data_IF_105673791353
#
_entry.id   IF_105673791353
#
_cell.length_a   1.000
_cell.length_b   1.000
_cell.length_c   1.000
_cell.angle_alpha   90.00
_cell.angle_beta   90.00
_cell.angle_gamma   90.00
#
_symmetry.space_group_name_H-M   'P 1'
#
loop_
_entity.id
_entity.type
_entity.pdbx_description
1 polymer ?
#
# COMPACT_ATOMS: atom_id res chain seq x y z
N UNK A 1 -2.75 -0.41 -23.64
CA UNK A 1 -4.35 -0.22 -23.53
C UNK A 1 -4.78 1.25 -23.42
N UNK A 2 -4.73 0.70 -21.88
CA UNK A 2 -5.48 1.92 -21.40
C UNK A 2 -5.34 3.17 -21.30
N UNK A 3 -4.22 3.97 -21.45
CA UNK A 3 -3.94 5.16 -21.76
C UNK A 3 -3.84 5.62 -23.28
N UNK A 4 -3.71 4.71 -24.19
CA UNK A 4 -3.97 4.70 -25.57
C UNK A 4 -5.24 4.99 -26.17
N UNK A 5 -6.61 4.68 -25.12
CA UNK A 5 -7.89 5.29 -25.06
C UNK A 5 -8.16 6.16 -24.67
N UNK A 6 -7.64 6.78 -23.99
CA UNK A 6 -7.33 8.40 -23.07
C UNK A 6 -6.94 9.52 -24.38
N UNK A 7 -5.64 9.00 -24.96
CA UNK A 7 -5.17 9.43 -26.18
C UNK A 7 -6.23 9.70 -27.43
N UNK A 8 -6.32 8.48 -28.13
CA UNK A 8 -8.15 8.44 -29.06
C UNK A 8 -9.35 9.69 -28.90
N UNK A 9 -9.68 9.59 -27.08
CA UNK A 9 -10.51 10.06 -26.30
C UNK A 9 -10.91 11.56 -26.55
N UNK A 10 -9.51 11.87 -26.06
CA UNK A 10 -8.98 13.24 -25.73
C UNK A 10 -8.32 13.95 -27.55
N UNK A 11 -8.46 13.12 -28.26
CA UNK A 11 -7.83 13.71 -29.80
C UNK A 11 -9.36 14.20 -30.51
N UNK A 12 -10.36 13.32 -30.00
CA UNK A 12 -12.21 13.88 -30.76
C UNK A 12 -12.42 15.29 -30.38
N UNK A 13 -12.86 16.14 -31.15
CA UNK A 13 -13.68 16.94 -30.71
C UNK A 13 -15.03 17.42 -30.17
N UNK A 14 -15.48 17.54 -28.80
CA UNK A 14 -16.86 17.60 -28.62
C UNK A 14 -17.21 16.27 -27.68
N UNK A 15 -15.93 15.40 -27.02
CA UNK A 15 -16.58 14.42 -26.30
C UNK A 15 -16.96 14.47 -25.33
N UNK A 16 -17.96 13.65 -24.50
CA UNK A 16 -18.60 14.07 -23.07
C UNK A 16 -17.21 13.22 -22.41
N UNK A 17 -17.33 14.02 -21.41
CA UNK A 17 -16.09 13.57 -20.07
C UNK A 17 -16.54 12.30 -19.47
N UNK A 18 -17.76 11.53 -19.94
CA UNK A 18 -18.15 10.29 -19.35
C UNK A 18 -17.64 8.88 -20.28
N UNK A 19 -16.89 9.50 -21.75
CA UNK A 19 -15.69 8.60 -22.60
C UNK A 19 -14.91 8.56 -21.65
N UNK A 20 -14.19 9.55 -21.15
CA UNK A 20 -12.76 8.78 -20.20
C UNK A 20 -13.26 7.53 -19.44
N UNK A 21 -14.34 7.17 -18.74
CA UNK A 21 -14.26 6.72 -17.81
C UNK A 21 -14.16 5.05 -18.35
N UNK A 22 -14.28 5.12 -20.06
CA UNK A 22 -14.60 3.64 -20.50
C UNK A 22 -13.20 3.58 -20.84
N UNK A 23 -12.17 3.56 -20.47
CA UNK A 23 -10.74 3.75 -20.04
C UNK A 23 -10.55 2.69 -18.63
N UNK A 24 -11.24 2.99 -17.86
CA UNK A 24 -11.45 1.94 -16.01
C UNK A 24 -11.52 0.79 -16.88
N UNK A 25 -12.29 -0.04 -18.14
CA UNK A 25 -12.63 -0.79 -18.27
C UNK A 25 -11.83 -2.02 -18.76
N UNK A 26 -10.24 -1.76 -19.73
CA UNK A 26 -9.57 -2.40 -20.07
C UNK A 26 -8.42 -2.48 -18.76
N UNK A 27 -8.21 -1.55 -18.26
CA UNK A 27 -7.32 -1.21 -16.99
C UNK A 27 -7.88 -1.96 -15.86
N UNK A 28 -9.05 -2.26 -15.49
CA UNK A 28 -9.71 -2.99 -14.54
C UNK A 28 -9.43 -4.67 -14.97
N UNK A 29 -9.59 -5.31 -16.55
CA UNK A 29 -10.00 -5.98 -16.67
C UNK A 29 -8.47 -6.83 -16.84
N UNK A 30 -7.26 -6.17 -17.20
CA UNK A 30 -6.14 -6.69 -17.05
C UNK A 30 -5.06 -6.37 -15.52
N UNK A 31 -6.14 -6.23 -14.44
CA UNK A 31 -5.46 -6.63 -13.53
C UNK A 31 -5.14 -5.31 -12.85
N UNK A 32 -5.37 -3.82 -13.44
CA UNK A 32 -5.07 -2.66 -12.33
C UNK A 32 -3.73 -2.74 -11.80
N UNK A 33 -3.23 -1.78 -11.17
CA UNK A 33 -1.94 -1.39 -10.19
C UNK A 33 -1.67 -2.88 -9.54
N UNK A 34 -2.99 -3.39 -8.83
CA UNK A 34 -2.87 -4.17 -7.92
C UNK A 34 -2.53 -5.74 -8.68
N UNK A 35 -2.46 -6.23 -9.73
CA UNK A 35 -1.64 -7.10 -10.03
C UNK A 35 -0.55 -7.27 -10.16
N UNK A 36 -0.02 -5.38 -10.88
CA UNK A 36 1.49 -5.46 -10.56
C UNK A 36 2.32 -5.36 -9.54
N UNK A 37 1.64 -4.81 -8.42
CA UNK A 37 2.01 -4.45 -6.98
C UNK A 37 2.10 -6.17 -6.48
N UNK A 38 1.49 -7.09 -6.66
CA UNK A 38 1.05 -8.21 -6.12
C UNK A 38 2.01 -8.84 -6.86
N UNK A 39 2.30 -9.20 -7.87
CA UNK A 39 3.21 -9.26 -8.84
C UNK A 39 4.56 -8.92 -8.47
N UNK A 40 5.15 -7.89 -8.02
CA UNK A 40 6.15 -7.29 -7.47
C UNK A 40 6.54 -7.62 -6.00
N UNK A 41 5.54 -8.17 -5.21
CA UNK A 41 5.76 -8.68 -3.72
C UNK A 41 5.90 -9.86 -3.79
N UNK A 42 5.09 -10.57 -4.71
CA UNK A 42 5.27 -12.14 -4.61
C UNK A 42 6.92 -12.23 -5.62
N UNK A 43 7.50 -11.82 -6.59
CA UNK A 43 8.76 -11.71 -6.69
C UNK A 43 9.79 -11.62 -5.67
N UNK A 44 9.20 -10.47 -5.16
CA UNK A 44 10.42 -10.33 -3.74
C UNK A 44 10.40 -11.34 -3.27
N UNK A 45 9.73 -11.52 -2.48
CA UNK A 45 9.04 -12.83 -2.19
C UNK A 45 10.32 -13.73 -1.98
N UNK A 46 10.37 -14.33 -3.56
CA UNK A 46 10.80 -15.39 -4.06
C UNK A 46 12.73 -15.23 -4.02
N UNK A 47 12.70 -14.07 -4.63
CA UNK A 47 14.25 -13.80 -4.72
C UNK A 47 14.81 -13.38 -4.09
N UNK A 48 14.20 -12.93 -2.54
CA UNK A 48 15.31 -11.82 -1.55
C UNK A 48 14.80 -13.06 -0.46
N UNK A 49 16.25 -13.11 0.96
CA UNK A 49 16.81 -13.55 1.79
C UNK A 49 15.38 -12.72 2.81
N UNK A 50 15.46 -13.59 3.42
CA UNK A 50 14.81 -13.03 4.80
C UNK A 50 14.49 -11.76 5.64
N UNK A 51 16.21 -12.30 5.86
CA UNK A 51 17.03 -11.07 6.88
C UNK A 51 16.91 -9.38 6.12
N UNK A 52 17.00 -9.84 4.61
CA UNK A 52 17.23 -8.27 4.06
C UNK A 52 15.73 -8.00 3.57
N UNK A 53 14.90 -8.29 3.48
CA UNK A 53 13.17 -8.49 3.13
C UNK A 53 12.72 -7.36 3.62
N UNK A 54 12.50 -6.54 4.89
CA UNK A 54 12.22 -5.76 5.17
C UNK A 54 12.42 -4.34 4.67
N UNK A 55 14.06 -3.96 4.41
CA UNK A 55 14.38 -3.39 3.99
C UNK A 55 14.12 -2.83 2.16
N UNK A 56 14.05 -4.16 1.61
CA UNK A 56 14.02 -4.17 0.38
C UNK A 56 12.44 -3.86 0.15
N UNK A 57 11.25 -4.36 0.99
CA UNK A 57 10.16 -3.87 0.67
C UNK A 57 9.68 -2.85 1.06
N UNK A 58 10.56 -1.70 2.43
CA UNK A 58 10.28 -0.95 1.96
C UNK A 58 10.91 0.49 1.15
N UNK A 59 11.75 -0.23 0.46
CA UNK A 59 12.82 0.71 -0.71
C UNK A 59 11.76 0.58 -1.67
N UNK A 60 10.70 -0.66 -1.98
CA UNK A 60 9.76 -0.89 -3.28
C UNK A 60 8.58 0.30 -2.73
N UNK A 61 8.05 0.27 -1.73
CA UNK A 61 6.79 1.34 -1.39
C UNK A 61 7.66 2.83 -1.06
N UNK A 62 8.70 3.10 -1.01
CA UNK A 62 9.32 4.30 -1.24
C UNK A 62 9.53 4.67 -2.60
N UNK A 63 10.27 4.14 -3.49
CA UNK A 63 10.24 3.63 -5.06
C UNK A 63 8.59 4.39 -5.67
N UNK A 64 8.21 3.30 -4.88
CA UNK A 64 6.62 3.55 -5.42
C UNK A 64 5.72 4.98 -5.18
N UNK A 65 5.84 5.44 -4.38
CA UNK A 65 5.63 6.63 -3.42
C UNK A 65 6.65 7.73 -4.38
N UNK A 66 7.79 7.51 -4.47
CA UNK A 66 8.65 8.53 -5.32
C UNK A 66 8.19 8.83 -6.96
N UNK A 67 7.62 7.33 -7.39
CA UNK A 67 6.86 7.68 -8.96
C UNK A 67 5.84 8.45 -8.80
N UNK A 68 4.76 8.44 -7.70
CA UNK A 68 3.71 9.02 -7.76
C UNK A 68 3.98 10.40 -7.37
N UNK A 69 5.12 11.12 -6.79
CA UNK A 69 5.36 12.15 -6.22
C UNK A 69 5.89 13.02 -8.12
N UNK A 70 6.58 12.38 -8.39
CA UNK A 70 7.80 12.67 -9.83
C UNK A 70 6.34 13.00 -10.76
N UNK A 71 5.41 11.63 -11.07
CA UNK A 71 4.32 12.02 -11.75
C UNK A 71 3.28 12.96 -11.51
N UNK A 72 3.03 13.55 -9.85
CA UNK A 72 2.24 14.38 -9.79
C UNK A 72 2.93 15.93 -10.17
N UNK A 73 3.97 16.41 -9.71
CA UNK A 73 4.70 17.45 -10.11
C UNK A 73 5.03 17.94 -11.86
N UNK A 74 5.50 16.60 -12.24
CA UNK A 74 5.65 16.37 -13.68
C UNK A 74 4.55 16.78 -14.81
N UNK A 75 3.21 16.36 -14.14
CA UNK A 75 2.17 16.44 -15.10
C UNK A 75 1.60 17.55 -14.95
N UNK A 76 1.55 18.68 -14.08
CA UNK A 76 1.06 19.72 -13.76
C UNK A 76 1.69 20.97 -14.84
N UNK A 77 3.19 20.92 -15.15
CA UNK A 77 3.80 22.10 -15.97
C UNK A 77 3.35 20.97 -17.15
N UNK A 78 3.60 19.92 -17.88
CA UNK A 78 3.05 19.31 -19.38
C UNK A 78 1.83 19.55 -19.21
N UNK A 79 0.68 19.85 -18.52
CA UNK A 79 -0.42 19.68 -18.91
C UNK A 79 -0.55 21.51 -19.39
N UNK A 80 -0.08 22.47 -18.41
CA UNK A 80 -0.27 23.93 -18.81
C UNK A 80 0.51 24.57 -20.26
N UNK A 81 1.66 23.46 -20.59
CA UNK A 81 2.48 23.55 -22.04
C UNK A 81 1.61 23.33 -23.50
N UNK A 82 1.25 21.38 -22.53
CA UNK A 82 1.15 20.70 -23.98
C UNK A 82 -0.17 20.17 -24.25
N UNK A 83 -0.95 20.67 -23.28
CA UNK A 83 -2.59 20.31 -22.82
C UNK A 83 -2.37 18.42 -22.88
N UNK A 84 -4.00 18.07 -22.51
CA UNK A 84 -3.80 16.78 -22.09
C UNK A 84 -3.59 15.66 -22.99
N UNK A 85 -3.75 15.96 -24.32
CA UNK A 85 -3.32 14.74 -25.06
C UNK A 85 -1.81 14.36 -25.08
N UNK A 86 -0.98 15.02 -24.89
CA UNK A 86 0.57 15.07 -24.32
C UNK A 86 1.11 14.16 -23.29
N UNK A 87 0.02 14.71 -22.20
CA UNK A 87 0.29 13.90 -21.45
C UNK A 87 0.20 11.97 -21.13
N UNK A 88 -1.33 11.92 -22.01
CA UNK A 88 -1.49 11.13 -21.89
C UNK A 88 -0.55 9.66 -22.94
N UNK A 89 0.18 10.62 -23.59
CA UNK A 89 0.83 10.30 -24.70
C UNK A 89 2.40 9.79 -23.77
N UNK A 90 2.76 10.59 -23.04
CA UNK A 90 4.22 10.80 -22.04
C UNK A 90 3.89 9.27 -21.24
N UNK A 91 2.30 8.84 -20.94
CA UNK A 91 2.12 7.92 -19.91
C UNK A 91 2.39 6.52 -20.86
N UNK A 92 1.80 6.92 -22.01
CA UNK A 92 1.80 5.22 -22.88
C UNK A 92 3.73 4.67 -22.99
N UNK A 93 4.51 5.86 -23.47
CA UNK A 93 5.38 5.97 -23.98
C UNK A 93 6.18 5.33 -22.44
N UNK A 94 6.19 5.97 -21.27
CA UNK A 94 6.22 5.45 -19.85
C UNK A 94 6.07 4.06 -19.45
N UNK A 95 4.67 3.64 -20.03
CA UNK A 95 4.39 2.22 -19.43
C UNK A 95 4.84 1.30 -20.93
N UNK A 96 5.06 1.77 -21.81
CA UNK A 96 6.11 0.83 -22.98
C UNK A 96 7.20 0.68 -22.79
N UNK A 97 7.77 1.48 -22.02
CA UNK A 97 9.41 1.00 -21.56
C UNK A 97 9.23 0.18 -20.23
N UNK A 98 8.18 0.80 -19.73
CA UNK A 98 8.52 -0.39 -18.67
C UNK A 98 8.46 -1.66 -18.89
N UNK A 99 7.59 -1.90 -19.59
CA UNK A 99 6.93 -3.62 -20.18
C UNK A 99 8.02 -3.82 -21.05
N UNK A 100 8.38 -2.83 -21.65
CA UNK A 100 10.41 -3.31 -22.39
C UNK A 100 10.96 -3.82 -21.44
N UNK A 101 11.19 -3.05 -20.33
CA UNK A 101 11.98 -3.07 -19.42
C UNK A 101 12.02 -4.48 -18.47
N UNK A 102 10.63 -4.84 -18.35
CA UNK A 102 10.26 -6.07 -17.51
C UNK A 102 10.59 -7.38 -18.46
N UNK A 103 10.19 -7.13 -19.90
CA UNK A 103 10.55 -8.43 -20.77
C UNK A 103 12.13 -9.01 -21.17
N UNK A 104 12.90 -8.01 -20.64
CA UNK A 104 14.17 -8.09 -20.89
C UNK A 104 15.15 -8.31 -19.88
N UNK A 105 15.06 -7.44 -19.00
CA UNK A 105 15.45 -7.53 -17.72
C UNK A 105 15.10 -8.50 -16.73
N UNK A 106 13.61 -9.10 -16.47
CA UNK A 106 13.05 -9.55 -15.00
C UNK A 106 13.22 -11.34 -15.84
N UNK A 107 13.87 -11.88 -15.19
CA UNK A 107 13.85 -13.50 -15.51
C UNK A 107 12.48 -13.97 -14.56
N UNK A 108 12.25 -14.78 -14.77
CA UNK A 108 10.80 -15.76 -14.18
C UNK A 108 11.59 -16.06 -12.95
N UNK A 109 10.92 -16.49 -11.87
CA UNK A 109 11.27 -16.82 -10.54
C UNK A 109 11.12 -18.09 -10.52
N UNK A 110 9.83 -18.56 -10.99
CA UNK A 110 9.68 -20.14 -10.77
C UNK A 110 9.43 -20.61 -12.26
N UNK A 111 9.86 -21.97 -11.88
CA UNK A 111 9.68 -23.21 -12.64
C UNK A 111 8.15 -23.47 -12.96
N UNK A 112 7.69 -23.50 -13.57
CA UNK A 112 6.08 -23.67 -13.31
C UNK A 112 6.20 -24.70 -14.79
N UNK A 113 5.04 -25.85 -14.20
CA UNK A 113 5.33 -27.10 -15.09
C UNK A 113 4.60 -26.61 -16.69
N UNK A 114 4.66 -26.62 -17.68
CA UNK A 114 3.64 -25.73 -18.71
C UNK A 114 2.44 -26.45 -19.27
N UNK A 115 2.18 -28.04 -18.96
CA UNK A 115 1.21 -28.24 -18.88
C UNK A 115 -0.35 -28.01 -17.72
N UNK A 116 0.48 -27.07 -16.47
CA UNK A 116 -0.50 -26.11 -15.97
C UNK A 116 -1.07 -24.86 -16.53
N UNK A 117 -0.83 -24.69 -17.26
CA UNK A 117 -1.11 -23.09 -18.60
C UNK A 117 -1.84 -23.65 -19.30
N UNK A 118 -2.80 -24.10 -18.91
CA UNK A 118 -4.35 -24.31 -19.51
C UNK A 118 -5.08 -22.76 -19.19
N UNK A 119 -5.14 -22.35 -21.05
CA UNK A 119 -6.41 -21.35 -20.67
C UNK A 119 -7.55 -21.23 -20.04
N UNK A 120 -7.86 -22.15 -19.97
CA UNK A 120 -9.47 -22.63 -19.04
C UNK A 120 -9.20 -22.43 -17.57
N UNK A 121 -7.92 -22.81 -17.39
CA UNK A 121 -8.04 -22.07 -15.76
C UNK A 121 -7.89 -20.71 -15.29
N UNK A 122 -7.53 -19.65 -16.03
CA UNK A 122 -8.12 -18.13 -15.96
C UNK A 122 -9.18 -17.66 -15.93
N UNK A 123 -10.42 -18.48 -15.71
CA UNK A 123 -11.74 -18.43 -15.43
C UNK A 123 -12.63 -19.43 -13.80
N UNK A 124 -11.27 -20.05 -13.98
CA UNK A 124 -11.65 -20.89 -12.44
C UNK A 124 -11.83 -20.39 -11.33
N UNK A 125 -12.94 -20.24 -10.47
CA UNK A 125 -12.96 -19.87 -9.44
C UNK A 125 -12.38 -20.11 -8.10
N UNK A 126 -11.45 -21.14 -8.68
CA UNK A 126 -10.70 -21.86 -7.93
C UNK A 126 -9.64 -21.55 -6.95
N UNK A 127 -8.51 -20.51 -7.73
CA UNK A 127 -7.17 -19.88 -7.24
C UNK A 127 -7.81 -19.08 -5.86
N UNK A 128 -9.19 -18.25 -6.75
CA UNK A 128 -9.79 -17.19 -5.53
C UNK A 128 -10.11 -18.06 -4.29
N UNK A 129 -10.89 -19.26 -4.63
CA UNK A 129 -10.91 -19.86 -3.24
C UNK A 129 -9.77 -20.51 -2.33
N UNK A 130 -8.96 -20.66 -3.40
CA UNK A 130 -7.60 -20.92 -2.53
C UNK A 130 -7.05 -19.89 -1.93
N UNK A 131 -7.03 -18.92 -2.74
CA UNK A 131 -6.29 -17.61 -1.96
C UNK A 131 -7.47 -16.57 -0.44
N UNK A 132 -8.53 -17.07 -0.90
CA UNK A 132 -9.33 -16.87 0.83
C UNK A 132 -9.09 -18.27 1.56
N UNK A 133 -9.00 -19.17 1.10
CA UNK A 133 -9.05 -20.23 1.96
C UNK A 133 -7.23 -20.17 2.96
N UNK A 134 -6.72 -19.79 2.06
CA UNK A 134 -5.24 -19.86 2.53
C UNK A 134 -5.63 -18.44 4.05
N UNK A 135 -6.40 -17.57 4.19
CA UNK A 135 -6.61 -16.52 4.55
C UNK A 135 -6.97 -16.69 6.42
N UNK A 136 -7.99 -17.86 5.87
CA UNK A 136 -8.49 -18.88 7.24
C UNK A 136 -8.61 -20.15 7.15
N UNK A 137 -7.39 -20.31 6.69
CA UNK A 137 -6.75 -21.75 7.09
C UNK A 137 -6.46 -22.03 8.24
N UNK A 138 -6.93 -23.09 9.07
CA UNK A 138 -6.41 -23.70 9.89
C UNK A 138 -4.87 -24.18 10.63
N UNK A 139 -4.50 -23.25 11.31
CA UNK A 139 -2.87 -23.54 11.53
C UNK A 139 -3.12 -24.16 13.02
N UNK A 140 -1.80 -25.05 13.08
CA UNK A 140 -1.31 -25.13 14.63
C UNK A 140 -0.76 -23.84 15.40
N UNK A 141 -0.60 -23.87 16.58
CA UNK A 141 -0.45 -22.67 17.55
C UNK A 141 -0.84 -21.54 17.08
N UNK A 142 -2.05 -21.09 16.79
CA UNK A 142 -2.75 -19.86 17.12
C UNK A 142 -2.23 -18.92 15.91
N UNK A 143 -1.31 -19.40 14.83
CA UNK A 143 -1.10 -18.85 14.08
C UNK A 143 -2.08 -18.44 12.96
N UNK A 144 -3.42 -18.94 12.98
CA UNK A 144 -4.42 -18.37 12.24
C UNK A 144 -4.91 -17.22 12.86
N UNK A 145 -5.13 -16.78 14.16
CA UNK A 145 -5.08 -15.75 14.90
C UNK A 145 -4.65 -14.70 14.38
N UNK A 146 -2.83 -14.87 14.45
CA UNK A 146 -2.22 -13.99 14.30
C UNK A 146 -1.90 -13.21 12.70
N UNK A 147 -2.18 -14.13 11.99
CA UNK A 147 -2.30 -13.85 10.46
C UNK A 147 -3.47 -13.11 10.27
N UNK A 148 -4.55 -13.44 10.74
CA UNK A 148 -6.12 -12.78 10.50
C UNK A 148 -5.77 -10.93 10.96
N UNK A 149 -5.17 -10.98 12.81
CA UNK A 149 -4.44 -9.57 13.30
C UNK A 149 -4.08 -9.01 12.46
N UNK A 150 -2.72 -9.46 11.89
CA UNK A 150 -1.76 -8.42 11.15
C UNK A 150 -2.82 -8.30 9.90
N UNK A 151 -3.04 -9.34 9.28
CA UNK A 151 -4.27 -8.53 8.19
C UNK A 151 -5.45 -7.58 8.27
N UNK A 152 -5.86 -7.55 8.97
CA UNK A 152 -6.98 -6.58 9.63
C UNK A 152 -6.02 -5.33 10.30
N UNK A 153 -5.04 -5.10 10.31
CA UNK A 153 -3.65 -4.31 10.42
C UNK A 153 -3.70 -3.66 9.38
N UNK A 154 -3.04 -4.35 8.32
CA UNK A 154 -2.66 -3.69 7.45
C UNK A 154 -3.96 -2.80 6.19
N UNK A 155 -5.37 -3.95 6.38
CA UNK A 155 -6.03 -3.35 5.67
C UNK A 155 -7.19 -2.27 6.46
N UNK A 156 -6.88 -2.47 7.67
CA UNK A 156 -7.71 -0.79 8.19
C UNK A 156 -6.57 0.46 8.32
N UNK A 157 -5.61 0.05 8.45
CA UNK A 157 -4.73 1.07 8.12
C UNK A 157 -4.66 2.16 6.57
N UNK A 158 -4.79 1.31 5.78
CA UNK A 158 -5.01 1.46 4.34
C UNK A 158 -6.34 2.15 3.93
N UNK A 159 -7.09 1.73 4.91
CA UNK A 159 -8.56 2.14 4.21
C UNK A 159 -8.56 3.50 5.06
N UNK A 160 -7.81 3.80 6.22
CA UNK A 160 -7.76 4.83 6.98
C UNK A 160 -7.24 6.15 6.16
N UNK A 161 -5.51 5.86 5.68
CA UNK A 161 -4.98 6.48 4.93
C UNK A 161 -5.90 7.27 3.78
N UNK A 162 -6.10 6.16 2.92
CA UNK A 162 -6.98 6.81 1.61
C UNK A 162 -8.11 7.51 1.73
N UNK A 163 -8.76 7.26 3.44
CA UNK A 163 -10.40 8.08 3.51
C UNK A 163 -9.73 9.41 4.02
N UNK A 164 -8.92 9.45 4.91
CA UNK A 164 -8.55 11.11 4.75
C UNK A 164 -7.94 11.41 3.79
N UNK A 165 -6.89 10.99 2.47
CA UNK A 165 -6.78 11.60 1.23
C UNK A 165 -8.01 12.16 0.63
N UNK A 166 -9.16 11.56 0.51
CA UNK A 166 -10.15 11.63 -0.19
C UNK A 166 -10.92 13.42 0.13
N UNK A 167 -10.81 13.49 1.89
CA UNK A 167 -12.12 14.35 2.27
C UNK A 167 -11.09 15.82 2.50
N UNK A 168 -9.35 15.48 2.50
CA UNK A 168 -8.53 16.36 3.53
C UNK A 168 -8.51 17.84 2.72
N UNK A 169 -8.63 17.85 1.25
CA UNK A 169 -8.98 18.88 0.43
C UNK A 169 -10.08 19.82 0.62
N UNK A 170 -11.00 18.74 0.87
CA UNK A 170 -12.28 19.90 1.33
C UNK A 170 -12.65 20.57 2.73
N UNK A 171 -11.92 19.46 3.47
CA UNK A 171 -11.67 20.29 5.10
C UNK A 171 -10.88 21.61 4.96
N UNK A 172 -9.77 21.46 3.97
CA UNK A 172 -8.46 22.53 3.96
C UNK A 172 -9.11 23.76 3.65
N UNK A 173 -9.50 23.82 2.57
CA UNK A 173 -10.69 24.39 1.52
C UNK A 173 -11.86 25.38 2.71
N UNK A 174 -12.41 24.42 3.61
CA UNK A 174 -13.03 24.87 4.26
C UNK A 174 -12.75 25.78 5.57
N UNK A 175 -11.61 25.25 6.29
CA UNK A 175 -11.62 25.68 7.24
C UNK A 175 -10.41 26.84 7.52
N UNK A 176 -9.41 26.47 6.40
CA UNK A 176 -8.62 27.32 6.01
C UNK A 176 -8.40 28.02 5.24
N UNK A 177 -9.50 28.08 4.31
CA UNK A 177 -9.60 28.76 2.65
C UNK A 177 -8.30 28.60 2.13
N UNK A 178 -7.66 27.09 1.80
CA UNK A 178 -6.82 26.88 1.50
C UNK A 178 -7.06 26.98 0.08
N UNK A 179 -6.37 27.49 -1.12
CA UNK A 179 -6.24 27.56 -2.25
C UNK A 179 -5.54 26.32 -3.08
N UNK A 180 -5.71 26.00 -4.09
CA UNK A 180 -5.56 24.82 -4.95
C UNK A 180 -3.77 24.81 -5.32
N UNK A 181 -2.99 25.89 -5.26
CA UNK A 181 -2.05 25.68 -5.28
C UNK A 181 -1.21 25.06 -3.67
N UNK A 182 -1.54 25.82 -2.80
CA UNK A 182 -1.39 25.46 -0.82
C UNK A 182 -1.42 23.75 -1.34
N UNK A 183 -2.76 23.71 -1.04
CA UNK A 183 -2.76 21.87 -1.10
C UNK A 183 -1.97 21.15 -2.05
N UNK A 184 -1.48 20.98 -3.47
CA UNK A 184 -0.76 21.04 -4.31
C UNK A 184 0.70 20.58 -3.75
N UNK A 185 1.26 22.03 -2.84
CA UNK A 185 2.33 22.02 -2.44
C UNK A 185 2.32 21.34 -1.13
N UNK A 186 1.46 21.37 -0.55
CA UNK A 186 1.26 20.57 0.46
C UNK A 186 1.54 18.89 0.29
N UNK A 187 0.62 18.14 -1.11
CA UNK A 187 0.53 17.03 -0.87
C UNK A 187 1.89 16.35 -1.48
N UNK A 188 2.58 17.71 -2.22
CA UNK A 188 4.19 17.36 -3.01
C UNK A 188 4.75 16.85 -1.43
N UNK A 189 4.82 18.09 -0.58
CA UNK A 189 5.99 18.17 1.12
C UNK A 189 5.67 16.75 1.50
N UNK A 190 3.95 16.35 1.57
CA UNK A 190 3.58 15.27 2.29
C UNK A 190 4.32 13.56 2.00
N UNK A 191 4.02 13.58 0.49
CA UNK A 191 4.68 12.51 -0.32
C UNK A 191 6.61 12.45 -0.17
N UNK A 192 6.77 13.52 -0.46
CA UNK A 192 8.81 13.67 -0.02
C UNK A 192 8.92 13.35 1.28
N UNK A 193 7.87 14.10 2.63
CA UNK A 193 8.30 13.38 3.88
C UNK A 193 7.97 11.51 3.88
N UNK A 194 6.90 11.24 3.35
CA UNK A 194 6.25 10.19 3.66
C UNK A 194 7.63 8.91 2.98
N UNK A 195 8.39 9.28 1.62
CA UNK A 195 9.28 8.47 1.25
C UNK A 195 10.67 8.76 2.31
N UNK A 196 11.07 9.92 2.59
CA UNK A 196 11.99 9.98 3.68
C UNK A 196 11.86 9.17 5.42
N UNK A 197 10.43 9.54 5.48
CA UNK A 197 9.85 8.84 6.89
C UNK A 197 10.27 6.81 6.50
N UNK A 198 9.76 7.27 5.36
CA UNK A 198 9.37 4.84 5.08
C UNK A 198 11.19 4.66 5.18
N UNK A 199 12.19 4.89 4.43
CA UNK A 199 13.68 4.81 4.38
C UNK A 199 14.16 5.08 5.76
N UNK A 200 14.04 6.31 6.62
CA UNK A 200 14.58 6.24 7.82
C UNK A 200 13.91 5.31 9.17
N UNK A 201 12.32 4.90 8.85
CA UNK A 201 12.19 4.13 10.19
C UNK A 201 12.31 3.08 10.01
N UNK A 202 11.95 1.97 8.37
CA UNK A 202 12.24 0.88 8.07
C UNK A 202 13.96 0.78 8.94
N UNK A 203 14.87 1.70 8.41
CA UNK A 203 16.56 1.59 8.71
C UNK A 203 16.55 1.90 10.27
N UNK A 204 15.86 2.71 11.14
CA UNK A 204 16.34 2.79 12.43
C UNK A 204 15.47 1.43 13.19
N UNK A 205 14.40 0.96 12.82
CA UNK A 205 13.49 0.11 13.65
C UNK A 205 14.55 -1.08 13.24
N UNK A 206 14.34 -1.67 12.56
CA UNK A 206 15.02 -2.84 11.95
C UNK A 206 16.74 -3.26 12.29
N UNK A 207 17.64 -1.87 11.80
CA UNK A 207 18.86 -2.23 12.22
C UNK A 207 19.74 -1.18 13.22
N UNK A 208 19.34 -0.03 13.42
CA UNK A 208 19.72 0.72 14.68
C UNK A 208 18.80 -0.03 16.35
N UNK A 209 17.70 -0.28 16.17
CA UNK A 209 16.98 -0.29 17.77
C UNK A 209 16.62 -2.09 17.74
N UNK A 210 16.96 -2.42 16.30
CA UNK A 210 16.83 -4.14 16.38
C UNK A 210 15.69 -4.00 17.29
N UNK A 211 14.12 -3.80 16.64
CA UNK A 211 13.12 -4.09 17.33
C UNK A 211 12.31 -4.65 16.53
N UNK A 212 11.24 -5.81 17.45
CA UNK A 212 10.63 -7.05 16.91
C UNK A 212 9.34 -6.29 15.92
N UNK A 213 9.42 -6.75 15.09
CA UNK A 213 8.34 -5.57 13.74
C UNK A 213 7.20 -5.36 14.23
N UNK A 214 6.90 -6.44 15.55
CA UNK A 214 5.10 -5.99 15.86
C UNK A 214 5.49 -4.91 17.01
N UNK A 215 6.55 -4.90 17.52
CA UNK A 215 6.53 -3.58 18.57
C UNK A 215 6.73 -1.94 17.34
N UNK A 216 7.47 -2.00 16.09
CA UNK A 216 7.27 -0.99 15.56
C UNK A 216 6.41 -0.65 14.93
N UNK A 217 5.43 -1.84 14.24
CA UNK A 217 4.27 -1.33 14.02
C UNK A 217 3.29 -0.57 14.83
N UNK A 218 3.50 -0.98 16.27
CA UNK A 218 2.49 -0.43 17.10
C UNK A 218 2.71 0.98 17.40
N UNK A 219 4.08 1.03 18.03
CA UNK A 219 4.85 2.69 17.20
C UNK A 219 4.52 3.36 16.54
N UNK A 220 4.55 2.89 15.29
CA UNK A 220 3.82 3.71 13.96
C UNK A 220 2.65 3.79 14.27
N UNK A 221 1.27 2.99 14.40
CA UNK A 221 -0.06 3.09 14.49
C UNK A 221 -0.21 4.69 15.68
N UNK A 222 0.51 4.19 16.66
CA UNK A 222 0.51 5.34 17.74
C UNK A 222 1.10 6.79 17.45
N UNK A 223 2.03 6.98 16.76
CA UNK A 223 2.19 8.19 15.75
C UNK A 223 1.55 8.49 14.58
N UNK A 224 0.16 7.63 14.20
CA UNK A 224 -0.45 7.86 13.33
C UNK A 224 -1.83 8.69 14.07
N UNK A 225 -2.24 8.05 15.42
CA UNK A 225 -3.25 8.38 16.33
C UNK A 225 -2.76 9.63 16.70
N UNK A 226 -1.38 10.01 17.01
CA UNK A 226 -1.27 11.32 17.60
C UNK A 226 -1.17 12.52 16.35
N UNK A 227 -0.87 12.04 15.03
CA UNK A 227 -1.02 12.69 13.84
C UNK A 227 -2.67 13.51 13.44
N UNK A 228 -3.24 12.30 13.77
CA UNK A 228 -4.73 12.66 12.99
C UNK A 228 -5.39 13.46 14.25
N UNK A 229 -5.07 13.35 15.60
CA UNK A 229 -5.28 14.12 16.50
C UNK A 229 -4.92 15.66 16.96
N UNK A 230 -4.05 15.72 16.18
CA UNK A 230 -3.49 17.25 15.82
C UNK A 230 -3.64 17.65 14.87
N UNK A 231 -4.05 17.04 13.66
CA UNK A 231 -4.41 17.38 12.66
C UNK A 231 -6.16 18.05 12.75
N UNK A 232 -6.81 17.28 13.48
CA UNK A 232 -8.27 17.49 14.44
C UNK A 232 -8.17 18.72 14.85
N UNK A 233 -7.16 18.82 15.76
CA UNK A 233 -7.12 20.31 16.39
C UNK A 233 -6.69 21.30 16.40
N UNK A 234 -6.12 21.02 15.03
CA UNK A 234 -5.58 22.23 13.88
C UNK A 234 -6.07 23.46 14.08
N UNK A 235 -5.76 24.97 14.51
CA UNK A 235 -6.02 25.95 13.85
C UNK A 235 -5.43 26.83 13.19
N UNK A 236 -3.75 26.38 13.03
CA UNK A 236 -3.06 26.83 11.84
C UNK A 236 -2.57 26.23 11.16
N UNK A 237 -2.14 26.78 9.95
CA UNK A 237 -1.43 25.94 9.22
C UNK A 237 -0.41 24.84 8.52
N UNK A 238 0.22 25.74 10.35
CA UNK A 238 1.75 24.74 9.86
C UNK A 238 1.64 23.31 11.06
N UNK A 239 0.18 23.53 11.73
CA UNK A 239 0.14 22.38 12.28
C UNK A 239 -0.66 20.98 11.70
N UNK A 240 -0.87 21.63 10.22
CA UNK A 240 -1.20 20.74 9.75
C UNK A 240 0.27 20.02 8.83
N UNK A 241 0.83 20.74 8.74
CA UNK A 241 2.43 20.28 8.27
C UNK A 241 3.43 19.48 9.32
N UNK A 242 3.17 19.42 10.54
CA UNK A 242 4.00 18.95 11.82
C UNK A 242 2.60 17.85 11.70
N UNK A 243 1.15 17.24 11.64
CA UNK A 243 0.63 16.57 11.12
C UNK A 243 1.16 15.36 9.87
N UNK A 244 1.59 15.72 9.52
CA UNK A 244 2.05 15.19 7.67
C UNK A 244 3.38 14.45 8.36
N UNK A 245 3.93 14.95 9.30
CA UNK A 245 4.96 14.61 9.54
C UNK A 245 5.19 13.10 10.45
N UNK A 246 3.86 13.42 11.65
CA UNK A 246 3.85 12.40 12.46
C UNK A 246 3.13 11.30 12.13
N UNK A 247 2.23 11.38 10.98
CA UNK A 247 1.53 10.54 10.05
C UNK A 247 2.62 9.80 8.93
N UNK A 248 3.28 10.52 8.42
CA UNK A 248 4.99 9.96 7.61
C UNK A 248 5.15 8.56 8.64
N UNK A 249 4.95 8.56 9.36
CA UNK A 249 6.07 7.38 10.20
C UNK A 249 5.18 5.99 10.20
N UNK A 250 3.77 6.12 9.93
CA UNK A 250 2.94 5.63 9.15
C UNK A 250 3.45 4.23 8.32
N UNK A 251 4.51 5.30 7.37
CA UNK A 251 4.67 4.65 6.05
C UNK A 251 5.09 3.36 5.84
N UNK A 252 5.98 2.60 7.66
CA UNK A 252 6.77 1.24 7.46
C UNK A 252 5.68 0.74 8.23
N UNK A 253 4.53 0.69 8.25
CA UNK A 253 3.14 -0.06 8.29
C UNK A 253 2.82 -1.42 7.19
N UNK A 254 2.71 -0.97 5.98
CA UNK A 254 2.60 -1.48 4.77
C UNK A 254 3.92 -2.75 4.67
N UNK A 255 5.34 -1.76 4.73
CA UNK A 255 5.89 -3.46 4.15
C UNK A 255 6.96 -4.06 5.44
N UNK A 256 6.15 -3.66 6.83
CA UNK A 256 6.37 -4.12 8.02
C UNK A 256 5.28 -5.43 8.01
N UNK A 257 4.04 -5.27 7.65
CA UNK A 257 2.99 -6.26 8.10
C UNK A 257 3.45 -7.21 7.12
N UNK A 258 3.42 -6.78 5.45
CA UNK A 258 3.93 -7.54 4.53
C UNK A 258 5.26 -9.08 5.39
N UNK A 259 5.92 -7.85 5.22
CA UNK A 259 7.31 -8.57 6.14
C UNK A 259 6.90 -9.97 7.13
N UNK A 260 6.13 -9.17 8.12
CA UNK A 260 5.41 -10.05 9.46
C UNK A 260 4.77 -11.25 8.56
N UNK A 261 4.11 -11.08 7.91
CA UNK A 261 3.26 -12.18 7.03
C UNK A 261 4.13 -13.15 7.03
N UNK A 262 4.99 -12.57 5.78
CA UNK A 262 6.06 -13.57 5.13
C UNK A 262 6.82 -14.95 5.86
N UNK A 263 7.19 -14.10 7.30
CA UNK A 263 7.57 -14.92 8.18
C UNK A 263 6.54 -16.26 9.00
N UNK A 264 5.37 -15.82 9.09
CA UNK A 264 4.55 -16.66 9.50
C UNK A 264 3.57 -17.77 8.82
N UNK A 265 3.79 -17.22 7.56
CA UNK A 265 3.27 -18.15 6.06
C UNK A 265 4.43 -18.78 5.68
N UNK A 266 4.20 -19.71 5.04
CA UNK A 266 4.98 -21.10 4.34
C UNK A 266 5.44 -20.50 2.94
N UNK A 267 6.21 -20.59 2.19
CA UNK A 267 6.84 -20.03 1.30
C UNK A 267 5.83 -20.49 -0.05
N UNK A 268 5.14 -21.05 -0.22
CA UNK A 268 4.55 -22.03 -1.30
C UNK A 268 3.23 -21.30 -1.42
N UNK A 269 2.32 -20.30 0.11
CA UNK A 269 1.18 -19.76 0.16
C UNK A 269 1.80 -18.38 0.21
N UNK A 270 3.05 -17.83 -0.08
CA UNK A 270 3.36 -16.17 0.25
C UNK A 270 2.89 -15.28 -1.05
N UNK A 271 2.85 -16.07 -1.85
CA UNK A 271 2.51 -14.97 -3.38
C UNK A 271 0.69 -14.92 -2.86
N UNK A 272 0.07 -15.91 -2.62
CA UNK A 272 -1.39 -16.15 -2.84
C UNK A 272 -2.00 -15.11 -1.51
N UNK A 273 -1.44 -15.18 -0.55
CA UNK A 273 -1.18 -14.16 0.66
C UNK A 273 -0.82 -12.32 0.31
N UNK A 274 -0.19 -12.11 -0.77
CA UNK A 274 -0.17 -10.73 -0.73
C UNK A 274 -1.44 -10.66 -2.03
N UNK A 275 -1.56 -11.23 -2.74
CA UNK A 275 -2.79 -11.13 -3.42
C UNK A 275 -3.81 -10.88 -2.83
N UNK A 276 -4.09 -11.35 -2.06
CA UNK A 276 -5.15 -11.77 -0.84
C UNK A 276 -5.41 -9.99 -0.49
N UNK A 277 -4.03 -9.74 -0.07
CA UNK A 277 -3.49 -8.23 1.03
C UNK A 277 -4.31 -7.09 0.16
N UNK A 278 -3.79 -7.25 -1.03
CA UNK A 278 -3.62 -5.99 -2.47
C UNK A 278 -5.10 -5.87 -2.56
N UNK A 279 -6.20 -6.89 -2.92
CA UNK A 279 -7.48 -6.91 -3.56
C UNK A 279 -7.95 -6.44 -2.72
N UNK A 280 -7.67 -7.26 -0.76
CA UNK A 280 -8.35 -6.39 0.25
C UNK A 280 -8.19 -5.00 0.67
N UNK A 281 -7.19 -4.54 0.21
CA UNK A 281 -6.71 -3.17 -0.04
C UNK A 281 -7.64 -2.07 -0.95
N UNK A 282 -7.98 -2.92 -2.19
CA UNK A 282 -9.30 -2.06 -2.98
C UNK A 282 -10.77 -2.09 -2.14
N UNK A 283 -11.01 -3.13 -1.68
CA UNK A 283 -12.38 -3.31 -0.96
C UNK A 283 -11.99 -2.09 0.05
N UNK A 284 -11.14 -1.79 0.84
CA UNK A 284 -11.10 -0.81 2.03
C UNK A 284 -10.58 0.75 1.67
N UNK A 285 -10.05 0.78 0.81
CA UNK A 285 -10.22 1.82 -0.05
C UNK A 285 -11.75 2.31 -0.58
N UNK A 286 -12.29 1.93 -0.87
CA UNK A 286 -14.09 1.64 -1.18
C UNK A 286 -14.54 2.25 -0.39
N UNK A 287 -14.51 1.21 0.89
CA UNK A 287 -15.52 1.63 2.28
C UNK A 287 -15.02 2.66 2.87
N UNK A 288 -13.57 2.98 2.51
CA UNK A 288 -13.28 3.89 3.74
C UNK A 288 -13.41 5.66 3.41
N UNK A 289 -13.05 5.80 2.27
CA UNK A 289 -13.27 6.84 1.32
C UNK A 289 -14.90 7.06 1.31
N UNK A 290 -16.27 6.19 1.39
CA UNK A 290 -17.61 6.22 0.95
C UNK A 290 -17.88 6.59 2.40
N UNK A 291 -17.01 5.94 3.84
CA UNK A 291 -17.82 5.98 5.15
C UNK A 291 -17.49 7.30 5.54
N UNK A 292 -16.32 7.91 5.08
CA UNK A 292 -15.56 9.20 5.78
C UNK A 292 -16.54 10.17 5.07
N UNK A 293 -16.92 9.91 3.77
CA UNK A 293 -17.55 11.38 2.59
C UNK A 293 -18.73 11.47 3.22
N UNK A 294 -19.36 10.38 3.65
CA UNK A 294 -20.97 10.45 4.47
C UNK A 294 -20.66 11.20 5.27
N UNK A 295 -19.55 10.69 6.62
CA UNK A 295 -19.48 11.20 8.11
C UNK A 295 -19.26 13.17 7.82
N UNK A 296 -18.20 13.05 6.84
CA UNK A 296 -18.18 14.41 6.76
C UNK A 296 -19.70 15.47 6.37
N UNK A 297 -20.29 14.89 4.88
CA UNK A 297 -21.23 15.70 4.70
C UNK A 297 -22.38 15.80 5.55
N UNK A 298 -22.43 14.70 6.43
CA UNK A 298 -23.53 15.73 7.59
C UNK A 298 -22.76 15.49 8.50
N UNK A 299 -21.53 15.97 9.14
CA UNK A 299 -20.39 16.33 10.55
C UNK A 299 -20.54 18.07 9.90
N UNK A 300 -20.67 18.77 8.19
CA UNK A 300 -19.90 19.99 7.25
C UNK A 300 -20.16 20.84 8.36
N UNK A 301 -21.15 20.99 8.95
CA UNK A 301 -22.24 22.32 9.90
C UNK A 301 -22.04 22.45 10.44
N UNK A 302 -21.23 21.46 11.44
CA UNK A 302 -21.40 21.59 13.23
C UNK A 302 -20.15 21.06 13.63
N UNK A 303 -19.45 20.05 12.91
CA UNK A 303 -18.01 19.79 13.52
C UNK A 303 -16.86 19.47 12.20
N UNK A 304 -16.89 20.08 11.26
CA UNK A 304 -16.16 19.48 10.37
C UNK A 304 -14.51 18.52 10.12
N UNK A 305 -14.35 18.70 11.67
CA UNK A 305 -13.40 18.49 12.51
C UNK A 305 -13.34 16.73 12.69
N UNK A 306 -14.72 16.62 12.61
CA UNK A 306 -14.86 15.44 13.13
C UNK A 306 -14.34 13.97 12.04
N UNK A 307 -14.41 14.11 11.18
CA UNK A 307 -13.88 12.76 10.34
C UNK A 307 -12.50 12.94 10.92
N UNK A 308 -11.32 13.35 10.91
CA UNK A 308 -10.06 13.09 11.61
C UNK A 308 -10.17 12.30 12.69
N UNK A 309 -10.86 12.71 13.62
CA UNK A 309 -11.58 11.85 15.18
C UNK A 309 -11.70 10.41 14.82
N UNK A 310 -12.74 10.38 13.91
CA UNK A 310 -13.14 9.19 13.34
C UNK A 310 -12.09 7.95 13.21
N UNK A 311 -11.44 9.05 12.01
CA UNK A 311 -10.11 8.70 11.24
C UNK A 311 -9.16 7.57 12.23
N UNK A 312 -9.42 8.58 13.63
CA UNK A 312 -8.07 8.17 14.83
C UNK A 312 -8.82 7.13 15.32
N UNK A 313 -10.37 6.92 15.52
CA UNK A 313 -10.70 5.79 16.29
C UNK A 313 -10.37 4.87 15.30
N UNK A 314 -10.65 4.62 14.07
CA UNK A 314 -10.67 3.85 13.45
C UNK A 314 -8.93 2.85 13.55
N UNK A 315 -7.98 3.76 13.47
CA UNK A 315 -6.67 3.55 13.60
C UNK A 315 -6.09 3.30 14.87
N UNK A 316 -6.96 4.08 16.08
CA UNK A 316 -6.86 3.17 17.66
C UNK A 316 -7.43 1.84 17.87
N UNK A 317 -8.37 1.25 17.01
CA UNK A 317 -8.78 -0.18 16.76
C UNK A 317 -7.96 -1.26 16.23
N UNK A 318 -7.27 -0.06 15.10
CA UNK A 318 -5.98 -1.18 14.62
C UNK A 318 -5.14 -1.27 15.08
N UNK A 319 -4.82 -0.43 16.35
CA UNK A 319 -3.77 -0.35 17.68
C UNK A 319 -3.99 -1.64 18.79
N UNK A 320 -5.17 -1.57 18.94
CA UNK A 320 -5.61 -2.51 19.93
C UNK A 320 -5.33 -4.39 19.02
N UNK A 321 -5.73 -4.36 18.15
CA UNK A 321 -5.32 -5.41 17.20
C UNK A 321 -3.95 -5.83 16.96
N UNK A 322 -3.25 -4.90 16.68
CA UNK A 322 -1.81 -5.03 17.01
C UNK A 322 -1.02 -5.55 18.02
N UNK A 323 -1.35 -4.94 19.02
CA UNK A 323 -1.02 -5.23 20.35
C UNK A 323 -1.48 -6.89 20.83
N UNK A 324 -2.45 -7.16 19.97
CA UNK A 324 -3.19 -8.47 19.89
C UNK A 324 -1.92 -9.03 19.67
N UNK A 325 -1.82 -8.71 18.27
CA UNK A 325 -0.70 -9.44 17.40
C UNK A 325 0.42 -9.32 18.00
N UNK A 326 0.75 -8.74 19.08
CA UNK A 326 2.26 -8.91 19.48
C UNK A 326 2.39 -9.30 20.74
N UNK A 327 1.37 -9.59 21.31
CA UNK A 327 1.35 -10.61 22.19
C UNK A 327 0.94 -12.29 21.54
N UNK A 328 0.37 -12.44 20.86
CA UNK A 328 0.03 -13.65 20.04
C UNK A 328 1.38 -14.14 19.40
N UNK A 329 2.18 -13.30 18.98
CA UNK A 329 3.75 -13.25 18.66
C UNK A 329 4.65 -13.83 19.93
N UNK A 330 4.31 -12.97 20.24
CA UNK A 330 5.44 -13.21 21.65
C UNK A 330 5.31 -14.64 22.18
N UNK A 331 4.20 -15.41 22.60
CA UNK A 331 3.29 -16.59 22.77
C UNK A 331 3.80 -17.52 22.24
N UNK A 332 3.91 -17.20 20.95
CA UNK A 332 4.43 -18.21 20.03
C UNK A 332 5.79 -19.00 20.24
N UNK A 333 6.73 -18.40 21.12
CA UNK A 333 7.86 -18.85 21.01
C UNK A 333 9.05 -18.69 20.16
N UNK A 334 10.37 -18.58 19.90
CA UNK A 334 10.78 -18.40 18.93
C UNK A 334 10.63 -19.79 18.20
N UNK A 335 10.45 -19.88 16.89
CA UNK A 335 10.63 -20.99 16.48
C UNK A 335 12.24 -21.02 15.87
N UNK A 336 13.15 -22.24 16.90
CA UNK A 336 13.87 -22.95 16.31
C UNK A 336 14.17 -23.32 15.29
N UNK A 337 14.07 -22.95 14.14
CA UNK A 337 14.09 -23.32 12.57
C UNK A 337 16.02 -24.25 12.81
N UNK A 338 16.09 -24.97 12.77
CA UNK A 338 17.13 -26.00 12.49
C UNK A 338 18.06 -24.98 11.89
N UNK A 339 19.35 -24.84 12.98
CA UNK A 339 20.89 -24.70 12.58
C UNK A 339 20.94 -25.81 11.02
N UNK A 340 20.26 -25.86 9.76
CA UNK A 340 21.54 -26.68 9.25
C UNK A 340 23.05 -26.60 9.46
N UNK A 341 22.89 -27.96 9.89
CA UNK A 341 24.23 -28.41 10.28
C UNK A 341 25.06 -28.58 8.81
N UNK A 342 26.37 -27.23 9.00
CA UNK A 342 27.71 -27.34 8.49
C UNK A 342 28.54 -28.25 9.15
N UNK A 343 28.35 -29.56 8.92
CA UNK A 343 29.02 -30.23 9.77
C UNK A 343 29.04 -31.76 8.82
N UNK A 344 28.50 -31.51 7.54
CA UNK A 344 28.41 -33.02 6.65
C UNK A 344 29.47 -32.49 5.90
N UNK A 345 29.74 -30.69 5.39
CA UNK A 345 30.36 -30.54 4.23
C UNK A 345 31.98 -30.64 4.61
N UNK A 346 32.68 -30.98 6.09
CA UNK A 346 33.78 -31.19 6.37
C UNK A 346 34.21 -32.48 5.93
N UNK A 347 33.72 -33.75 5.27
CA UNK A 347 33.23 -35.03 5.43
C UNK A 347 33.57 -35.94 4.20
N UNK A 348 33.56 -35.21 3.10
CA UNK A 348 33.96 -35.38 1.53
C UNK A 348 34.63 -34.44 0.80
N UNK A 349 35.74 -34.76 1.61
CA UNK A 349 37.19 -35.35 0.46
C UNK A 349 36.85 -34.19 -1.10
#
# INVERSE_FOLDING_TARGET
MSYLTMTIVSSLPYVSPWYFLLHEIPFCLCGSKIALMTGCLSYMSDTIPEHKRGIRLGFLEAAANLGMLVGTLSSSYVFTSFGYNTIFLTCVACQFFSWMFTWFFIKESLDVDENQRQWTTLFRLTPIKQTMAIVFKRRENNDRALVLCIFSVFVTFIGAKYSDSSIIFLYLRKEFSWTLEMYTLFVAFSLAIWILMCLVTIRVFVNILRMKETTAIIMALTFNIMGYSVQGFANKNWQIYGAAGLLSVGSCIPPLSQLLLSKVVPKDEIGKLYAALVSFNSISLLLGSTFNAYVYNQTILRFPQGFNFVTAVICGFALIVAIVSSILYSKRGTPRFHILTNEEDTRNE
#
